data_IF_080695974441
#
_entry.id   IF_080695974441
#
_cell.length_a   1.000
_cell.length_b   1.000
_cell.length_c   1.000
_cell.angle_alpha   90.00
_cell.angle_beta   90.00
_cell.angle_gamma   90.00
#
_symmetry.space_group_name_H-M   'P 1'
#
loop_
_entity.id
_entity.type
_entity.pdbx_description
1 polymer ?
#
# COMPACT_ATOMS: atom_id res chain seq x y z
N UNK A 1 -1.68 34.40 -39.88
CA UNK A 1 -1.01 34.20 -38.96
C UNK A 1 -0.45 33.11 -38.99
N UNK A 2 1.12 32.37 -39.17
CA UNK A 2 1.76 31.55 -39.36
C UNK A 2 0.98 30.35 -38.65
N UNK A 3 0.60 29.48 -38.91
CA UNK A 3 0.46 28.23 -38.46
C UNK A 3 1.62 27.76 -37.24
N UNK A 4 1.07 27.15 -35.80
CA UNK A 4 2.30 27.00 -34.83
C UNK A 4 2.43 25.53 -35.01
N UNK A 5 3.25 24.45 -35.67
CA UNK A 5 3.50 23.56 -35.12
C UNK A 5 3.75 22.84 -33.72
N UNK A 6 2.42 21.87 -33.46
CA UNK A 6 2.39 21.42 -32.08
C UNK A 6 4.00 21.10 -31.49
N UNK A 7 4.40 21.18 -30.56
CA UNK A 7 5.29 20.65 -29.70
C UNK A 7 6.19 19.27 -30.06
N UNK A 8 4.56 18.28 -29.80
CA UNK A 8 4.77 16.95 -29.53
C UNK A 8 5.35 16.41 -31.13
N UNK A 9 6.55 15.83 -30.69
CA UNK A 9 7.04 15.23 -32.16
C UNK A 9 6.35 13.93 -32.54
N UNK A 10 5.46 13.28 -33.29
CA UNK A 10 5.04 11.77 -33.59
C UNK A 10 5.52 10.71 -33.29
N UNK A 11 4.93 9.97 -32.06
CA UNK A 11 4.98 9.58 -31.26
C UNK A 11 5.18 7.78 -31.94
N UNK A 12 6.66 7.57 -32.52
CA UNK A 12 6.15 6.38 -33.43
C UNK A 12 5.69 4.95 -33.58
N UNK A 13 4.90 4.42 -32.51
CA UNK A 13 4.89 3.45 -32.33
C UNK A 13 3.15 2.54 -31.93
N UNK A 14 2.35 3.18 -32.09
CA UNK A 14 0.58 2.89 -32.02
C UNK A 14 0.67 2.06 -33.28
N UNK A 15 0.11 0.99 -33.39
CA UNK A 15 -0.95 0.26 -34.42
C UNK A 15 -2.14 1.14 -34.98
N UNK A 16 -2.20 1.48 -36.14
CA UNK A 16 -3.41 2.08 -36.77
C UNK A 16 -4.34 1.03 -37.28
N UNK A 17 -5.91 1.15 -37.45
CA UNK A 17 -6.49 0.90 -38.32
C UNK A 17 -7.04 2.20 -39.30
N UNK A 18 -7.93 1.86 -39.87
CA UNK A 18 -8.57 2.82 -40.86
C UNK A 18 -9.55 4.19 -40.58
N UNK A 19 -9.35 4.08 -38.91
CA UNK A 19 -10.55 5.26 -37.99
C UNK A 19 -9.03 5.67 -37.05
N UNK A 20 -8.01 5.22 -36.70
CA UNK A 20 -7.14 5.39 -36.24
C UNK A 20 -5.94 4.90 -35.40
N UNK A 21 -5.06 5.50 -34.32
CA UNK A 21 -4.82 4.46 -33.69
C UNK A 21 -5.54 3.68 -32.63
N UNK A 22 -5.14 2.32 -32.43
CA UNK A 22 -6.18 1.30 -32.44
C UNK A 22 -6.29 1.59 -30.42
N UNK A 23 -5.27 1.89 -29.65
CA UNK A 23 -5.15 2.13 -29.12
C UNK A 23 -4.75 3.40 -28.54
N UNK A 24 -5.53 4.12 -27.27
CA UNK A 24 -5.41 5.81 -27.24
C UNK A 24 -4.27 6.04 -26.44
N UNK A 25 -2.96 4.78 -25.69
CA UNK A 25 -2.02 5.22 -25.18
C UNK A 25 -1.17 3.98 -25.40
N UNK A 26 0.45 4.37 -25.51
CA UNK A 26 1.53 3.14 -25.83
C UNK A 26 1.63 2.16 -24.73
N UNK A 27 0.90 2.03 -23.76
CA UNK A 27 0.82 1.29 -22.79
C UNK A 27 0.09 0.16 -22.93
N UNK A 28 -1.50 0.66 -23.56
CA UNK A 28 -2.80 -0.29 -23.39
C UNK A 28 -2.17 -1.27 -24.34
N UNK A 29 -1.78 -1.33 -25.42
CA UNK A 29 -0.69 -1.78 -26.84
C UNK A 29 0.21 -3.01 -26.10
N UNK A 30 1.03 -2.28 -24.46
CA UNK A 30 1.76 -3.24 -24.39
C UNK A 30 1.05 -4.03 -23.57
N UNK A 31 0.03 -3.98 -22.65
CA UNK A 31 -0.45 -4.73 -21.39
C UNK A 31 -1.38 -5.87 -22.94
N UNK A 32 -2.03 -5.23 -23.64
CA UNK A 32 -2.45 -6.43 -24.51
C UNK A 32 -1.46 -7.51 -25.48
N UNK A 33 -0.58 -6.86 -25.81
CA UNK A 33 0.77 -7.56 -26.05
C UNK A 33 1.54 -8.86 -25.14
N UNK A 34 1.53 -7.95 -24.16
CA UNK A 34 2.02 -8.99 -22.98
C UNK A 34 0.96 -10.14 -22.46
N UNK A 35 -0.16 -9.83 -22.76
CA UNK A 35 -1.18 -10.63 -22.24
C UNK A 35 -1.64 -12.31 -23.48
N UNK A 36 -1.03 -11.32 -25.00
CA UNK A 36 -1.19 -12.24 -25.78
C UNK A 36 -0.13 -13.17 -25.93
N UNK A 37 1.00 -13.01 -25.56
CA UNK A 37 2.06 -13.24 -25.59
C UNK A 37 1.94 -14.62 -24.66
N UNK A 38 2.04 -14.13 -23.17
CA UNK A 38 1.51 -15.72 -22.41
C UNK A 38 0.74 -16.41 -22.54
N UNK A 39 -0.82 -15.84 -23.26
CA UNK A 39 -1.65 -16.79 -23.77
C UNK A 39 -1.61 -17.59 -24.46
N UNK A 40 -0.62 -17.51 -25.64
CA UNK A 40 0.39 -18.19 -26.91
C UNK A 40 1.59 -19.26 -26.25
N UNK A 41 2.35 -18.73 -24.94
CA UNK A 41 3.01 -19.72 -24.42
C UNK A 41 2.25 -20.61 -23.57
N UNK A 42 1.06 -20.39 -23.67
CA UNK A 42 0.05 -21.44 -22.62
C UNK A 42 0.13 -21.26 -21.36
N UNK A 43 0.39 -20.07 -20.51
CA UNK A 43 0.67 -20.01 -19.36
C UNK A 43 -0.90 -19.74 -18.61
N UNK A 44 -2.11 -19.30 -19.80
CA UNK A 44 -3.21 -19.26 -19.41
C UNK A 44 -4.16 -19.33 -20.79
N UNK A 45 -5.41 -19.51 -21.00
CA UNK A 45 -6.26 -20.15 -21.58
C UNK A 45 -7.16 -18.24 -22.29
N UNK A 46 -7.58 -18.28 -23.25
CA UNK A 46 -8.57 -16.59 -24.02
C UNK A 46 -9.57 -17.05 -23.05
N UNK A 47 -10.09 -18.22 -22.60
CA UNK A 47 -11.44 -18.71 -21.97
C UNK A 47 -11.35 -17.99 -20.40
N UNK A 48 -9.74 -18.57 -19.67
CA UNK A 48 -9.52 -18.24 -18.52
C UNK A 48 -9.32 -17.20 -18.68
N UNK A 49 -8.55 -16.31 -19.21
CA UNK A 49 -8.65 -14.12 -19.64
C UNK A 49 -9.87 -14.06 -19.68
N UNK A 50 -11.12 -14.66 -20.38
CA UNK A 50 -12.41 -13.41 -20.80
C UNK A 50 -12.97 -13.94 -19.25
N UNK A 51 -13.22 -14.87 -18.58
CA UNK A 51 -13.57 -15.12 -17.33
C UNK A 51 -13.03 -13.86 -15.82
N UNK A 52 -11.73 -14.22 -16.03
CA UNK A 52 -11.36 -13.26 -15.26
C UNK A 52 -11.38 -11.87 -15.29
N UNK A 53 -11.40 -11.22 -16.64
CA UNK A 53 -11.78 -9.90 -16.91
C UNK A 53 -13.57 -9.56 -16.57
N UNK A 54 -14.10 -10.46 -17.05
CA UNK A 54 -15.36 -10.54 -16.75
C UNK A 54 -15.81 -9.90 -14.50
N UNK A 55 -14.94 -10.92 -14.48
CA UNK A 55 -15.25 -10.89 -13.11
C UNK A 55 -14.24 -9.94 -12.23
N UNK A 56 -13.14 -9.57 -13.03
CA UNK A 56 -12.70 -7.71 -12.78
C UNK A 56 -13.64 -6.52 -12.62
N UNK A 57 -14.32 -6.67 -13.97
CA UNK A 57 -15.00 -5.85 -14.34
C UNK A 57 -16.17 -5.54 -13.18
N UNK A 58 -17.18 -6.95 -12.97
CA UNK A 58 -18.23 -6.89 -12.12
C UNK A 58 -18.29 -6.50 -10.61
N UNK A 59 -16.79 -6.90 -9.95
CA UNK A 59 -16.21 -6.50 -9.17
C UNK A 59 -16.14 -5.12 -8.82
N UNK A 60 -15.35 -4.35 -9.79
CA UNK A 60 -15.62 -2.19 -9.99
C UNK A 60 -16.97 -2.14 -10.12
N UNK A 61 -17.59 -2.58 -10.93
CA UNK A 61 -19.23 -1.89 -10.53
C UNK A 61 -19.76 -2.10 -9.25
N UNK A 62 -19.52 -3.50 -8.07
CA UNK A 62 -20.02 -3.71 -7.14
C UNK A 62 -19.15 -2.47 -6.26
N UNK A 63 -17.62 -2.21 -6.50
CA UNK A 63 -16.78 -1.13 -5.78
C UNK A 63 -17.26 0.42 -6.32
N UNK A 64 -18.44 0.50 -7.14
CA UNK A 64 -18.68 1.91 -8.01
C UNK A 64 -17.41 2.90 -8.27
N UNK A 65 -16.34 1.75 -8.49
CA UNK A 65 -15.34 2.15 -9.66
C UNK A 65 -15.64 2.09 -11.43
N UNK A 66 -16.79 1.14 -11.97
CA UNK A 66 -16.95 1.21 -13.09
C UNK A 66 -17.39 2.61 -13.70
N UNK A 67 -16.23 2.62 -14.60
CA UNK A 67 -16.50 3.52 -15.56
C UNK A 67 -17.28 3.75 -16.69
N UNK A 68 -18.20 5.00 -16.99
CA UNK A 68 -19.95 4.97 -17.88
C UNK A 68 -19.58 5.05 -19.20
N UNK A 69 -17.59 5.56 -19.54
CA UNK A 69 -17.55 5.86 -20.69
C UNK A 69 -16.30 4.68 -21.19
N UNK A 70 -15.98 4.24 -20.47
CA UNK A 70 -15.11 2.74 -21.07
C UNK A 70 -13.69 3.58 -21.14
N UNK A 71 -13.07 4.64 -20.59
CA UNK A 71 -11.75 5.05 -20.60
C UNK A 71 -10.86 4.27 -19.88
N UNK A 72 -11.13 3.54 -18.77
CA UNK A 72 -10.62 2.47 -17.59
C UNK A 72 -10.48 1.73 -18.22
N UNK A 73 -11.33 0.71 -19.13
CA UNK A 73 -11.26 -0.71 -19.67
C UNK A 73 -9.75 -0.68 -19.41
N UNK A 74 -8.59 -0.62 -19.79
CA UNK A 74 -7.56 -1.09 -19.78
C UNK A 74 -7.00 -1.12 -18.89
N UNK A 75 -7.22 -0.28 -17.38
CA UNK A 75 -6.86 -0.36 -16.36
C UNK A 75 -7.32 -1.62 -15.53
N UNK A 76 -8.78 -1.87 -16.02
CA UNK A 76 -9.00 -3.59 -15.41
C UNK A 76 -8.37 -4.48 -16.15
N UNK A 77 -8.31 -4.30 -17.69
CA UNK A 77 -7.22 -5.15 -18.19
C UNK A 77 -5.73 -5.71 -18.00
N UNK A 78 -5.22 -4.54 -17.45
CA UNK A 78 -3.88 -5.08 -16.49
C UNK A 78 -3.96 -5.38 -15.40
N UNK A 79 -5.15 -4.91 -14.09
CA UNK A 79 -5.78 -5.76 -12.94
C UNK A 79 -6.21 -6.89 -13.13
N UNK A 80 -6.67 -7.60 -14.30
CA UNK A 80 -7.03 -8.90 -14.36
C UNK A 80 -5.21 -9.25 -14.53
N UNK A 81 -4.33 -9.33 -15.57
CA UNK A 81 -3.57 -9.53 -16.04
C UNK A 81 -2.84 -9.96 -15.07
N UNK A 82 -2.36 -8.86 -14.02
CA UNK A 82 -1.83 -9.00 -12.69
C UNK A 82 -2.48 -10.00 -11.67
N UNK A 83 -3.52 -10.14 -11.36
CA UNK A 83 -3.83 -11.38 -10.85
C UNK A 83 -3.76 -12.97 -11.43
N UNK A 84 -4.18 -12.87 -12.86
CA UNK A 84 -3.71 -14.44 -13.37
C UNK A 84 -2.24 -14.51 -13.66
N UNK A 85 -1.43 -13.59 -13.50
CA UNK A 85 0.48 -13.73 -13.88
C UNK A 85 0.39 -14.13 -11.85
N UNK A 86 -0.26 -13.86 -11.21
CA UNK A 86 -0.14 -14.03 -9.95
C UNK A 86 -0.50 -15.44 -9.57
N UNK A 87 -1.56 -15.84 -9.80
CA UNK A 87 -2.68 -17.04 -9.11
C UNK A 87 -1.48 -18.23 -10.14
N UNK A 88 -1.18 -18.05 -11.39
CA UNK A 88 -0.28 -18.87 -12.12
C UNK A 88 1.05 -19.14 -11.72
N UNK A 89 1.74 -18.13 -10.93
CA UNK A 89 3.12 -17.86 -9.70
C UNK A 89 3.94 -17.65 -11.14
N UNK A 90 3.61 -16.98 -12.06
CA UNK A 90 4.79 -15.99 -13.00
C UNK A 90 5.25 -15.04 -12.45
N UNK A 91 4.23 -14.49 -11.70
CA UNK A 91 5.06 -13.53 -10.72
C UNK A 91 4.82 -12.79 -9.49
N UNK A 92 5.49 -13.05 -8.27
CA UNK A 92 5.03 -12.85 -6.95
C UNK A 92 4.33 -11.37 -6.56
N UNK A 93 3.27 -11.19 -5.91
CA UNK A 93 2.69 -9.94 -5.66
C UNK A 93 3.55 -9.42 -4.76
N UNK A 94 4.91 -9.86 -4.08
CA UNK A 94 5.26 -8.66 -3.66
C UNK A 94 6.59 -8.41 -4.86
N UNK A 95 6.74 -8.85 -5.70
CA UNK A 95 7.68 -8.70 -6.71
C UNK A 95 6.72 -7.76 -7.88
N UNK A 96 5.93 -7.74 -8.14
CA UNK A 96 4.91 -6.54 -8.78
C UNK A 96 4.82 -5.27 -7.95
N UNK A 97 4.53 -5.33 -6.33
CA UNK A 97 4.75 -4.47 -5.83
C UNK A 97 6.22 -3.79 -5.72
N UNK A 98 6.97 -4.56 -6.01
CA UNK A 98 8.61 -3.84 -5.88
C UNK A 98 8.75 -2.99 -7.41
N UNK A 99 8.51 -3.90 -8.47
CA UNK A 99 8.37 -3.56 -9.51
C UNK A 99 7.90 -2.01 -9.64
N UNK A 100 6.21 -1.83 -9.37
CA UNK A 100 5.69 -0.60 -9.47
C UNK A 100 6.43 0.36 -8.43
N UNK A 101 6.65 0.26 -7.41
CA UNK A 101 7.74 1.09 -6.61
C UNK A 101 8.64 1.64 -6.99
N UNK A 102 9.55 0.61 -7.58
CA UNK A 102 11.40 1.43 -8.58
C UNK A 102 10.54 2.49 -9.35
N UNK A 103 9.52 2.25 -10.14
CA UNK A 103 9.03 2.61 -11.34
C UNK A 103 8.97 4.32 -10.99
N UNK A 104 7.97 4.48 -9.95
CA UNK A 104 7.51 5.71 -9.39
C UNK A 104 8.48 5.99 -8.61
N UNK A 105 9.48 5.64 -8.00
CA UNK A 105 10.54 6.37 -7.03
C UNK A 105 11.65 7.19 -8.63
N UNK A 106 11.90 5.73 -9.41
CA UNK A 106 12.55 6.61 -10.76
C UNK A 106 11.99 7.87 -11.30
N UNK A 107 10.26 7.75 -11.40
CA UNK A 107 10.04 8.89 -12.46
C UNK A 107 10.04 10.27 -10.93
N UNK A 108 9.77 9.47 -10.07
CA UNK A 108 10.13 10.89 -9.24
C UNK A 108 11.65 11.92 -8.91
N UNK A 109 12.53 11.20 -9.25
CA UNK A 109 13.97 11.44 -9.39
C UNK A 109 15.06 11.85 -10.77
N UNK A 110 13.54 11.36 -11.63
CA UNK A 110 14.31 11.62 -12.92
C UNK A 110 13.51 12.95 -13.19
N UNK A 111 14.66 14.38 -13.49
CA UNK A 111 14.89 15.43 -14.03
C UNK A 111 14.17 15.63 -15.43
N UNK A 112 13.23 16.71 -15.60
CA UNK A 112 12.00 16.65 -16.63
C UNK A 112 12.50 16.76 -17.37
N UNK A 113 12.64 16.01 -18.80
CA UNK A 113 13.13 15.83 -19.79
C UNK A 113 14.08 14.87 -20.04
N UNK A 114 14.50 14.26 -19.21
CA UNK A 114 15.42 13.32 -18.81
C UNK A 114 14.44 11.37 -19.03
N UNK A 115 14.83 10.87 -19.75
CA UNK A 115 14.51 9.35 -19.61
C UNK A 115 14.25 8.61 -18.47
N UNK A 116 13.05 8.34 -17.93
CA UNK A 116 12.99 7.56 -16.63
C UNK A 116 13.90 6.19 -16.84
N UNK A 117 14.56 5.70 -16.10
CA UNK A 117 15.21 5.21 -15.88
C UNK A 117 15.58 4.68 -14.79
N UNK A 118 15.27 2.78 -14.52
CA UNK A 118 15.42 1.61 -12.91
C UNK A 118 16.71 1.98 -12.78
N UNK A 119 17.03 2.12 -11.75
CA UNK A 119 18.08 2.31 -10.80
C UNK A 119 18.38 0.87 -10.68
N UNK A 120 19.83 0.32 -10.98
CA UNK A 120 20.04 -1.34 -11.27
C UNK A 120 20.83 -1.62 -9.53
N UNK A 121 19.46 -2.64 -9.35
CA UNK A 121 20.24 -3.07 -7.81
C UNK A 121 18.62 -2.47 -6.97
N UNK A 122 17.90 -1.32 -7.51
CA UNK A 122 16.59 -1.20 -6.47
C UNK A 122 15.61 -2.34 -6.47
N UNK A 123 16.07 -2.66 -5.42
CA UNK A 123 15.28 -3.51 -4.29
C UNK A 123 14.30 -2.10 -3.92
N UNK A 124 13.20 -2.38 -2.98
CA UNK A 124 12.63 -1.08 -2.25
C UNK A 124 13.54 -1.36 -1.48
N UNK A 125 14.50 -0.10 -1.46
CA UNK A 125 15.76 0.00 -0.77
C UNK A 125 14.82 0.75 0.78
N UNK A 126 14.48 -0.10 1.84
CA UNK A 126 14.85 0.04 3.43
C UNK A 126 15.53 1.32 3.68
N UNK A 127 16.48 1.79 3.15
CA UNK A 127 17.67 3.03 3.49
C UNK A 127 17.10 4.43 3.56
N UNK A 128 15.75 4.82 2.98
CA UNK A 128 15.21 5.78 3.31
C UNK A 128 14.37 5.75 4.37
N UNK A 129 14.13 4.33 4.19
CA UNK A 129 12.82 3.87 5.37
C UNK A 129 13.93 3.15 6.88
N UNK A 130 15.12 3.57 7.15
CA UNK A 130 15.84 3.07 7.94
C UNK A 130 16.02 4.61 9.32
N UNK A 131 15.18 4.60 9.67
CA UNK A 131 15.02 5.48 11.03
C UNK A 131 16.68 5.57 11.34
N UNK A 132 17.33 6.71 11.45
CA UNK A 132 19.08 7.21 11.86
C UNK A 132 19.14 6.35 13.38
N UNK A 133 20.70 5.88 13.56
CA UNK A 133 21.24 5.57 14.84
C UNK A 133 21.18 6.75 15.50
N UNK A 134 21.29 7.15 16.74
CA UNK A 134 21.93 8.27 17.54
C UNK A 134 22.93 7.08 18.39
N UNK A 135 23.79 8.26 18.69
CA UNK A 135 24.37 7.56 19.76
C UNK A 135 24.24 8.34 21.52
N UNK A 136 23.74 6.96 21.99
CA UNK A 136 23.16 7.14 23.33
C UNK A 136 24.71 6.69 24.33
N UNK A 137 25.16 7.39 25.35
CA UNK A 137 26.16 7.61 26.32
C UNK A 137 25.01 6.84 27.65
N UNK A 138 25.48 6.20 28.08
CA UNK A 138 24.88 5.21 29.30
C UNK A 138 25.45 5.84 30.92
N UNK A 139 25.00 6.24 31.62
CA UNK A 139 26.00 6.77 33.17
C UNK A 139 27.06 5.95 33.57
N UNK A 140 27.47 4.80 32.68
CA UNK A 140 28.88 4.31 33.19
C UNK A 140 29.68 4.96 32.17
N UNK A 141 29.30 5.73 30.96
CA UNK A 141 30.10 5.93 30.08
C UNK A 141 30.28 5.20 29.08
N UNK A 142 29.45 4.41 28.55
CA UNK A 142 29.47 3.49 27.55
C UNK A 142 28.64 3.84 26.35
N UNK A 143 29.35 4.38 25.40
CA UNK A 143 28.27 4.56 24.23
C UNK A 143 28.30 3.43 23.54
N UNK A 144 26.53 3.86 22.89
CA UNK A 144 25.67 2.72 22.23
C UNK A 144 24.86 3.19 21.18
N UNK A 145 24.76 2.66 20.12
CA UNK A 145 24.15 3.22 18.78
C UNK A 145 22.62 2.55 19.51
N UNK A 146 21.65 3.33 19.31
CA UNK A 146 20.45 3.01 18.95
C UNK A 146 19.31 3.69 17.95
N UNK A 147 18.88 3.09 17.13
CA UNK A 147 17.70 3.62 16.42
C UNK A 147 16.63 3.82 16.58
N UNK A 148 16.42 5.35 15.86
CA UNK A 148 15.31 6.37 16.42
C UNK A 148 14.27 5.17 16.10
N UNK A 149 13.29 5.45 16.05
CA UNK A 149 11.77 4.85 15.13
C UNK A 149 10.99 5.86 14.97
N UNK A 150 10.16 5.65 13.53
CA UNK A 150 9.21 6.71 13.19
C UNK A 150 8.28 6.88 13.86
N UNK A 151 7.52 5.78 14.77
CA UNK A 151 6.73 5.01 14.96
C UNK A 151 6.93 3.87 15.60
N UNK A 152 5.42 3.67 16.41
CA UNK A 152 5.14 2.31 17.14
C UNK A 152 3.56 1.83 17.03
N UNK A 153 3.38 0.68 17.04
CA UNK A 153 1.85 -0.10 17.29
C UNK A 153 1.56 -0.62 18.56
N UNK A 154 0.79 -0.77 19.62
CA UNK A 154 0.95 -1.24 20.43
C UNK A 154 -0.37 -1.58 20.00
N UNK A 155 -0.58 -3.12 20.19
CA UNK A 155 -1.81 -4.23 20.21
C UNK A 155 -2.12 -4.08 21.94
N UNK A 156 -3.10 -4.15 22.30
CA UNK A 156 -3.30 -4.41 23.63
C UNK A 156 -4.13 -6.02 24.05
N UNK A 157 -3.35 -6.81 24.46
CA UNK A 157 -3.57 -8.41 24.56
C UNK A 157 -4.31 -8.54 26.44
N UNK A 158 -5.20 -7.80 26.86
CA UNK A 158 -5.30 -7.10 27.87
C UNK A 158 -6.41 -8.20 28.73
N UNK A 159 -7.04 -6.94 29.43
CA UNK A 159 -8.57 -7.61 30.13
C UNK A 159 -9.81 -8.14 29.56
N UNK A 160 -9.49 -6.96 28.52
CA UNK A 160 -10.72 -7.39 27.41
C UNK A 160 -10.34 -7.67 26.18
N UNK A 161 -9.19 -7.12 25.94
CA UNK A 161 -9.06 -7.51 24.21
C UNK A 161 -8.21 -8.73 24.00
N UNK A 162 -8.57 -10.17 23.31
CA UNK A 162 -8.87 -10.94 22.83
C UNK A 162 -9.33 -12.25 23.84
N UNK A 163 -10.41 -11.68 24.92
CA UNK A 163 -11.35 -12.54 25.52
C UNK A 163 -12.27 -12.84 25.31
N UNK A 164 -11.92 -13.89 24.75
CA UNK A 164 -13.62 -14.94 24.21
C UNK A 164 -14.08 -15.67 25.30
N UNK A 165 -13.41 -16.19 26.18
CA UNK A 165 -14.12 -16.45 27.72
C UNK A 165 -14.85 -15.21 28.30
N UNK A 166 -14.63 -14.00 27.79
CA UNK A 166 -15.74 -13.17 28.57
C UNK A 166 -16.53 -12.67 27.14
N UNK A 167 -16.80 -13.51 26.64
CA UNK A 167 -17.64 -13.06 24.94
C UNK A 167 -16.85 -11.41 24.23
N UNK A 168 -15.94 -11.50 24.38
CA UNK A 168 -15.13 -10.55 23.63
C UNK A 168 -14.87 -10.74 22.14
N UNK A 169 -14.40 -10.69 21.36
CA UNK A 169 -13.97 -10.80 20.20
C UNK A 169 -12.49 -11.40 20.19
N UNK A 170 -11.94 -12.80 19.33
CA UNK A 170 -10.27 -12.76 19.24
C UNK A 170 -9.33 -11.77 18.82
N UNK A 171 -8.23 -11.80 19.47
CA UNK A 171 -7.34 -10.58 18.58
C UNK A 171 -6.57 -11.50 17.84
N UNK A 172 -6.58 -10.93 16.39
CA UNK A 172 -5.74 -11.42 15.40
C UNK A 172 -4.38 -11.47 15.52
N UNK A 173 -3.84 -12.21 16.53
CA UNK A 173 -2.31 -11.11 17.03
C UNK A 173 -1.46 -11.82 16.38
N UNK A 174 -1.73 -13.07 15.91
CA UNK A 174 -0.99 -14.22 14.85
C UNK A 174 -0.83 -13.05 13.55
N UNK A 175 -1.46 -12.54 13.25
CA UNK A 175 -1.37 -11.67 12.06
C UNK A 175 -0.95 -10.60 12.12
N UNK A 176 -0.92 -9.91 13.06
CA UNK A 176 -0.14 -8.55 13.21
C UNK A 176 1.59 -8.73 13.22
N UNK A 177 1.85 -10.55 13.91
CA UNK A 177 3.40 -10.59 13.92
C UNK A 177 3.69 -10.89 12.46
N UNK A 178 3.18 -11.66 11.69
CA UNK A 178 2.82 -12.33 10.84
C UNK A 178 3.24 -10.82 9.57
N UNK A 179 2.30 -10.19 9.46
CA UNK A 179 1.96 -8.91 8.52
C UNK A 179 3.34 -8.18 8.79
N UNK A 180 3.97 -7.96 10.36
CA UNK A 180 5.29 -6.67 10.73
C UNK A 180 6.43 -7.65 10.10
N UNK A 181 6.13 -8.93 10.36
CA UNK A 181 7.46 -9.82 9.72
C UNK A 181 7.76 -9.39 7.99
N UNK A 182 6.39 -9.69 7.57
CA UNK A 182 6.44 -10.17 6.24
C UNK A 182 6.99 -8.66 5.11
N UNK A 183 6.25 -7.44 5.88
CA UNK A 183 6.40 -6.24 5.59
C UNK A 183 8.05 -5.71 6.12
N UNK A 184 8.58 -6.10 6.32
CA UNK A 184 9.94 -5.52 7.02
C UNK A 184 10.15 -4.20 7.86
N UNK A 185 8.64 -4.33 8.99
CA UNK A 185 8.83 -2.64 9.59
C UNK A 185 9.75 -2.54 10.80
N UNK A 186 10.47 -3.89 11.01
CA UNK A 186 11.12 -3.48 12.53
C UNK A 186 12.32 -2.34 12.93
N UNK A 187 12.90 -1.88 11.68
CA UNK A 187 13.86 -0.89 12.01
C UNK A 187 13.55 0.63 11.37
N UNK A 188 11.94 0.56 11.71
CA UNK A 188 10.87 2.09 11.43
C UNK A 188 9.97 2.11 12.49
N UNK A 189 8.99 1.37 12.34
CA UNK A 189 7.90 1.12 13.16
C UNK A 189 7.87 -0.10 13.47
N UNK A 190 7.97 0.09 15.09
CA UNK A 190 7.89 -1.02 15.81
C UNK A 190 6.28 -1.26 16.40
N UNK A 191 6.30 -2.85 16.33
CA UNK A 191 5.53 -3.58 17.08
C UNK A 191 5.28 -3.92 18.35
N UNK A 192 4.64 -3.28 19.30
CA UNK A 192 4.53 -3.81 20.90
C UNK A 192 3.33 -4.61 21.00
N UNK A 193 3.00 -5.65 21.54
CA UNK A 193 2.27 -6.41 22.60
C UNK A 193 2.21 -6.11 24.08
N UNK A 194 1.53 -5.34 24.04
CA UNK A 194 1.17 -4.62 25.41
C UNK A 194 0.30 -5.48 26.58
N UNK A 195 0.40 -5.63 27.57
CA UNK A 195 -0.44 -6.01 28.83
C UNK A 195 -2.05 -5.11 28.80
N UNK A 196 -1.70 -3.92 28.82
CA UNK A 196 -3.04 -3.35 28.82
C UNK A 196 -2.49 -1.68 28.56
N UNK A 197 -3.79 -1.07 27.76
CA UNK A 197 -3.44 0.15 26.98
C UNK A 197 -4.05 1.01 27.98
N UNK A 198 -4.71 0.83 29.02
CA UNK A 198 -5.36 1.65 29.92
C UNK A 198 -7.17 1.29 30.29
N UNK A 199 -7.77 1.49 30.82
CA UNK A 199 -9.22 1.68 31.01
C UNK A 199 -9.83 1.53 30.50
N UNK A 200 -10.87 0.18 29.68
CA UNK A 200 -11.11 0.82 28.45
C UNK A 200 -12.59 -0.32 28.34
N UNK A 201 -13.62 -0.01 28.18
CA UNK A 201 -14.69 -0.55 27.70
C UNK A 201 -14.85 -1.70 26.69
N UNK A 202 -13.50 -0.98 25.45
CA UNK A 202 -13.65 -1.86 23.97
C UNK A 202 -12.71 -3.00 24.35
N UNK A 203 -13.18 -3.73 23.09
CA UNK A 203 -12.18 -4.78 22.86
C UNK A 203 -11.44 -4.93 21.68
N UNK A 204 -10.13 -5.21 21.28
CA UNK A 204 -9.17 -5.43 20.53
C UNK A 204 -8.63 -3.78 20.24
N UNK A 205 -8.31 -3.11 21.13
CA UNK A 205 -7.27 -1.65 21.00
C UNK A 205 -6.03 -2.19 20.54
N UNK A 206 -6.35 -0.70 19.46
CA UNK A 206 -4.62 -0.73 19.34
C UNK A 206 -4.24 0.82 19.41
N UNK A 207 -3.39 1.27 19.45
CA UNK A 207 -2.81 2.46 19.35
C UNK A 207 -1.52 2.51 18.71
N UNK A 208 -1.96 3.59 17.49
CA UNK A 208 -0.62 3.43 16.64
C UNK A 208 0.26 5.18 17.14
N UNK A 209 1.32 5.59 17.54
CA UNK A 209 2.41 6.38 17.93
C UNK A 209 3.34 6.75 16.65
N UNK A 210 3.09 7.85 15.93
CA UNK A 210 3.66 8.17 14.74
C UNK A 210 3.55 9.83 14.87
N UNK A 211 4.74 10.25 14.61
CA UNK A 211 5.05 11.79 14.24
C UNK A 211 4.29 12.29 15.32
N UNK A 212 4.85 11.88 16.50
CA UNK A 212 4.05 13.05 17.90
C UNK A 212 2.35 13.02 17.63
N UNK A 213 2.09 11.87 16.82
CA UNK A 213 0.55 11.52 16.99
C UNK A 213 0.27 10.50 18.01
N UNK A 214 -0.90 10.57 18.64
CA UNK A 214 -1.43 8.80 18.98
C UNK A 214 -2.57 8.98 18.06
N UNK A 215 -2.71 7.68 17.66
CA UNK A 215 -4.67 7.49 16.59
C UNK A 215 -4.78 6.00 17.27
N UNK A 216 -6.13 6.13 18.20
CA UNK A 216 -6.47 4.96 18.45
C UNK A 216 -7.83 4.18 17.90
N UNK A 217 -7.43 3.32 17.67
CA UNK A 217 -8.33 2.51 17.02
C UNK A 217 -9.09 0.96 18.15
N UNK A 218 -10.65 0.52 17.89
CA UNK A 218 -10.75 -0.54 18.44
C UNK A 218 -11.16 -1.38 17.61
N UNK A 219 -12.40 -2.70 18.14
CA UNK A 219 -12.87 -3.88 17.01
C UNK A 219 -12.05 -4.22 15.59
N UNK A 220 -10.68 -4.35 16.45
CA UNK A 220 -9.51 -5.22 15.38
C UNK A 220 -9.41 -6.27 15.35
N UNK A 221 -10.71 -7.13 14.93
CA UNK A 221 -11.53 -8.39 15.45
C UNK A 221 -10.55 -9.47 14.72
N UNK A 222 -10.52 -9.05 13.00
CA UNK A 222 -10.34 -9.64 11.56
C UNK A 222 -8.51 -9.77 11.45
N UNK A 223 -8.28 -10.35 10.61
CA UNK A 223 -7.27 -10.77 9.92
C UNK A 223 -7.08 -9.44 8.62
N UNK A 224 -8.63 -9.10 7.95
CA UNK A 224 -8.31 -7.94 6.97
C UNK A 224 -8.08 -6.35 7.93
N UNK A 225 -8.68 -6.14 9.36
CA UNK A 225 -8.77 -5.51 10.10
C UNK A 225 -6.84 -4.93 9.73
N UNK A 226 -6.07 -6.41 10.36
CA UNK A 226 -4.84 -5.87 10.29
C UNK A 226 -4.05 -5.21 9.45
N UNK A 227 -4.63 -6.09 8.03
CA UNK A 227 -3.93 -5.47 7.07
C UNK A 227 -4.14 -3.95 6.48
N UNK A 228 -5.70 -3.45 6.76
CA UNK A 228 -6.20 -1.98 6.51
C UNK A 228 -4.89 -1.38 7.57
N UNK A 229 -4.70 -1.92 8.82
CA UNK A 229 -3.74 -0.68 9.62
C UNK A 229 -2.39 -0.82 9.11
N UNK A 230 -1.47 -1.86 8.64
CA UNK A 230 -0.46 -1.89 8.30
C UNK A 230 -0.70 -1.28 6.77
N UNK A 231 -1.61 -0.94 5.98
CA UNK A 231 -1.67 -0.61 4.54
C UNK A 231 -1.67 1.24 5.32
N UNK A 232 -2.59 1.64 6.01
CA UNK A 232 -2.60 2.82 6.62
C UNK A 232 -1.30 3.51 7.06
N UNK A 233 -0.29 2.32 8.11
CA UNK A 233 0.83 2.90 8.78
C UNK A 233 1.74 3.00 7.32
N UNK A 234 2.05 2.23 6.30
CA UNK A 234 2.49 2.34 5.27
C UNK A 234 2.44 3.88 4.63
N UNK A 235 1.16 3.97 4.43
CA UNK A 235 0.97 5.38 3.99
C UNK A 235 1.56 6.53 4.37
N UNK A 236 1.70 6.67 5.97
CA UNK A 236 1.70 7.88 6.66
C UNK A 236 3.89 7.70 6.89
N UNK A 237 4.10 6.46 6.54
CA UNK A 237 5.46 6.16 6.39
C UNK A 237 6.44 6.60 4.91
N UNK A 238 5.16 6.46 3.93
CA UNK A 238 5.94 6.66 2.50
C UNK A 238 5.98 8.52 2.13
N UNK A 239 4.23 9.24 3.15
CA UNK A 239 4.34 10.77 2.84
C UNK A 239 3.76 10.88 4.47
N UNK A 240 4.61 11.61 4.66
CA UNK A 240 4.80 12.36 6.30
C UNK A 240 3.72 12.78 6.47
N UNK A 241 2.80 13.68 5.29
CA UNK A 241 1.71 13.91 5.65
C UNK A 241 0.49 13.19 5.01
N UNK A 242 0.48 12.33 5.10
CA UNK A 242 -0.76 11.42 4.67
C UNK A 242 -2.09 11.04 5.72
N UNK A 243 -2.57 11.98 6.56
CA UNK A 243 -3.05 11.47 7.80
C UNK A 243 -4.59 10.97 7.97
N UNK A 244 -4.80 10.35 6.47
CA UNK A 244 -6.30 10.70 6.66
C UNK A 244 -6.57 8.85 6.47
N UNK A 245 -7.68 9.15 7.57
CA UNK A 245 -8.03 7.60 7.88
C UNK A 245 -9.01 6.58 6.54
N UNK A 246 -8.11 5.40 6.92
CA UNK A 246 -9.41 4.78 5.42
C UNK A 246 -10.91 4.66 6.26
N UNK A 247 -11.49 5.23 5.80
CA UNK A 247 -12.87 4.61 5.64
C UNK A 247 -13.50 3.72 7.01
N UNK A 248 -13.29 2.39 6.28
CA UNK A 248 -13.88 1.57 6.90
C UNK A 248 -13.06 1.68 8.09
N UNK A 249 -11.86 2.02 8.58
CA UNK A 249 -11.64 2.65 9.66
C UNK A 249 -12.02 3.56 10.73
N UNK A 250 -12.87 4.41 9.83
CA UNK A 250 -12.94 5.87 10.64
C UNK A 250 -14.00 5.48 11.57
N UNK A 251 -15.07 5.12 11.56
CA UNK A 251 -16.15 4.46 12.77
C UNK A 251 -15.58 3.96 13.63
N UNK A 252 -13.90 3.29 14.13
CA UNK A 252 -13.93 2.68 15.09
C UNK A 252 -12.23 3.47 15.59
N UNK A 253 -12.19 4.62 15.28
CA UNK A 253 -11.17 5.67 15.77
C UNK A 253 -12.16 6.11 17.07
N UNK A 254 -11.28 6.39 18.01
CA UNK A 254 -11.59 7.20 19.34
C UNK A 254 -10.88 7.99 19.96
N UNK A 255 -10.98 9.26 20.06
CA UNK A 255 -10.32 10.38 20.48
C UNK A 255 -9.93 9.76 22.60
N UNK A 256 -8.74 9.23 22.81
CA UNK A 256 -8.26 8.47 24.14
C UNK A 256 -8.17 9.60 24.84
N UNK A 257 -7.35 11.29 24.96
CA UNK A 257 -6.99 12.30 25.39
C UNK A 257 -7.50 13.35 24.68
N UNK A 258 -7.77 14.43 25.82
CA UNK A 258 -8.19 15.46 25.61
C UNK A 258 -7.00 15.96 23.96
N UNK A 259 -7.51 16.22 23.10
CA UNK A 259 -6.51 17.46 22.52
C UNK A 259 -6.63 18.57 23.32
N UNK A 260 -5.41 19.17 23.66
CA UNK A 260 -5.27 20.45 23.35
C UNK A 260 -5.70 21.12 23.27
N UNK A 261 -7.08 21.83 24.04
CA UNK A 261 -7.62 22.61 23.53
C UNK A 261 -6.57 23.88 22.87
N UNK A 262 -7.60 24.38 22.20
CA UNK A 262 -7.14 25.91 21.17
C UNK A 262 -7.49 26.87 22.69
N UNK A 263 -5.97 27.05 23.52
CA UNK A 263 -6.04 27.82 24.19
C UNK A 263 -6.57 28.91 24.15
N UNK A 264 -8.41 29.08 23.74
CA UNK A 264 -8.85 30.50 23.79
C UNK A 264 -8.06 31.49 24.39
N UNK A 265 -7.78 32.71 23.71
CA UNK A 265 -8.02 33.62 24.45
C UNK A 265 -7.29 34.14 26.00
#
# INVERSE_FOLDING_TARGET
MPENPSPFPELPSLPHDENGPVFAEPWQAQAFALAVRLSSQGHFTWKEWAEALAAELAAAVERDEADEDGSEYYLHWVATLEKLVTAKGLAGAPELFERKAAWADAFRHTPHGQPVQLRAGFRINYAYRQSPLIRVTREDGVSKEIRVQDGQLFVCNGCCCGRTDKGFPALPLAEFKQQWKKRGMRRRFHLTISGCLGPCPLANVILIQIHGRSIWFHSINHPADVDLIYNFVERMLVDDTDDEIPVELAARQFQRYLEPAARMM
#
